data_IF_128511992275
#
_entry.id   IF_128511992275
#
_cell.length_a   1.000
_cell.length_b   1.000
_cell.length_c   1.000
_cell.angle_alpha   90.00
_cell.angle_beta   90.00
_cell.angle_gamma   90.00
#
_symmetry.space_group_name_H-M   'P 1'
#
loop_
_entity.id
_entity.type
_entity.pdbx_description
1 polymer ?
#
# COMPACT_ATOMS: atom_id res chain seq x y z
N UNK A 1 22.88 18.14 -9.69
CA UNK A 1 22.10 18.90 -9.43
C UNK A 1 22.37 20.22 -9.05
N UNK A 2 21.40 21.44 -9.43
CA UNK A 2 21.52 23.10 -9.71
C UNK A 2 21.09 23.39 -8.18
N UNK A 3 22.11 24.04 -7.65
CA UNK A 3 21.24 24.28 -6.04
C UNK A 3 19.85 25.26 -6.39
N UNK A 4 19.69 25.18 -7.12
CA UNK A 4 18.02 25.15 -7.36
C UNK A 4 17.11 24.37 -7.53
N UNK A 5 17.47 22.98 -7.57
CA UNK A 5 16.74 22.01 -7.69
C UNK A 5 16.37 20.67 -6.55
N UNK A 6 15.35 21.07 -6.39
CA UNK A 6 15.18 18.98 -5.64
C UNK A 6 15.07 18.09 -6.16
N UNK A 7 15.33 17.04 -5.76
CA UNK A 7 15.08 15.81 -5.89
C UNK A 7 13.97 15.07 -5.24
N UNK A 8 12.91 14.99 -5.87
CA UNK A 8 11.97 14.11 -5.01
C UNK A 8 11.53 12.92 -5.50
N UNK A 9 11.24 11.63 -4.61
CA UNK A 9 10.70 10.42 -5.12
C UNK A 9 9.35 10.64 -4.90
N UNK A 10 8.50 9.88 -5.48
CA UNK A 10 6.84 9.95 -5.65
C UNK A 10 6.78 8.64 -5.95
N UNK A 11 5.63 8.13 -5.09
CA UNK A 11 4.92 6.54 -5.48
C UNK A 11 3.45 6.84 -4.84
N UNK A 12 2.28 5.97 -5.71
CA UNK A 12 1.06 5.42 -4.85
C UNK A 12 0.92 4.27 -4.80
N UNK A 13 0.49 4.14 -3.19
CA UNK A 13 0.50 2.78 -2.25
C UNK A 13 -0.94 2.36 -2.44
N UNK A 14 -0.95 1.28 -1.98
CA UNK A 14 -2.97 1.25 -2.20
C UNK A 14 -2.64 -0.33 -0.82
N UNK A 15 -3.05 0.50 0.48
CA UNK A 15 -3.03 -0.71 1.56
C UNK A 15 -5.18 -1.39 1.08
N UNK A 16 -4.86 -2.41 1.81
CA UNK A 16 -5.85 -3.17 1.68
C UNK A 16 -5.96 -3.94 2.84
N UNK A 17 -7.09 -3.54 3.57
CA UNK A 17 -7.43 -4.62 4.75
C UNK A 17 -8.07 -5.81 4.62
N UNK A 18 -7.28 -6.49 3.84
CA UNK A 18 -7.58 -8.00 3.77
C UNK A 18 -6.64 -8.72 4.27
N UNK A 19 -6.67 -10.23 4.60
CA UNK A 19 -5.72 -11.01 5.71
C UNK A 19 -5.21 -11.17 4.72
N UNK A 20 -3.94 -11.46 4.13
CA UNK A 20 -3.16 -12.51 3.03
C UNK A 20 -3.40 -13.92 3.58
N UNK A 21 -3.51 -14.53 2.88
CA UNK A 21 -3.69 -16.01 2.41
C UNK A 21 -2.14 -16.26 2.80
N UNK A 22 -1.74 -17.35 3.93
CA UNK A 22 -0.19 -17.51 3.51
C UNK A 22 -0.39 -18.64 2.72
N UNK A 23 -1.71 -19.67 2.27
CA UNK A 23 -1.68 -20.04 1.85
C UNK A 23 -2.86 -20.59 0.60
N UNK A 24 -2.96 -20.88 -0.27
CA UNK A 24 -4.09 -21.06 -1.26
C UNK A 24 -4.40 -22.56 -1.06
N UNK A 25 -3.28 -23.36 -0.82
CA UNK A 25 -3.63 -24.74 -1.07
C UNK A 25 -3.91 -25.85 0.12
N UNK A 26 -5.04 -26.45 -0.20
CA UNK A 26 -5.85 -27.12 0.89
C UNK A 26 -5.90 -29.05 0.53
N UNK A 27 -5.77 -30.17 1.49
CA UNK A 27 -6.81 -30.98 1.19
C UNK A 27 -7.76 -31.09 0.08
N UNK A 28 -8.22 -31.72 -0.65
CA UNK A 28 -9.29 -32.06 -1.43
C UNK A 28 -10.35 -32.46 -0.57
N UNK A 29 -11.49 -31.47 -0.44
CA UNK A 29 -12.34 -31.77 0.52
C UNK A 29 -12.48 -30.80 1.87
N UNK A 30 -10.97 -30.77 2.09
CA UNK A 30 -10.92 -29.53 3.65
C UNK A 30 -10.09 -28.23 3.26
N UNK A 31 -11.04 -27.49 2.06
CA UNK A 31 -10.86 -26.51 2.14
C UNK A 31 -11.16 -25.28 3.21
N UNK A 32 -10.00 -24.73 4.22
CA UNK A 32 -10.57 -23.69 4.84
C UNK A 32 -11.42 -22.82 4.57
N UNK A 33 -12.02 -22.77 5.45
CA UNK A 33 -13.29 -21.43 5.64
C UNK A 33 -12.72 -20.08 6.53
N UNK A 34 -11.89 -19.62 5.66
CA UNK A 34 -11.25 -18.24 6.32
C UNK A 34 -12.36 -17.07 6.63
N UNK A 35 -12.61 -16.87 7.99
CA UNK A 35 -13.80 -15.66 7.84
C UNK A 35 -12.81 -14.32 7.03
N UNK A 36 -13.19 -14.51 5.83
CA UNK A 36 -13.11 -13.24 4.98
C UNK A 36 -14.13 -11.73 5.81
N UNK A 37 -13.39 -10.62 6.42
CA UNK A 37 -14.31 -9.45 6.46
C UNK A 37 -14.35 -9.05 5.33
N UNK A 38 -15.72 -8.97 4.91
CA UNK A 38 -16.92 -8.74 3.47
C UNK A 38 -16.34 -7.48 3.35
N UNK A 39 -15.91 -6.38 4.19
CA UNK A 39 -15.24 -5.29 3.48
C UNK A 39 -13.95 -4.90 3.01
N UNK A 40 -14.38 -4.58 1.46
CA UNK A 40 -13.07 -4.16 0.87
C UNK A 40 -12.90 -2.79 1.28
N UNK A 41 -12.05 -2.73 2.40
CA UNK A 41 -11.77 -1.51 2.90
C UNK A 41 -10.04 -1.06 2.64
N UNK A 42 -10.42 -0.70 1.37
CA UNK A 42 -8.85 -0.02 0.88
C UNK A 42 -8.98 1.22 0.70
N UNK A 43 -7.50 2.00 1.33
CA UNK A 43 -6.94 3.20 1.02
C UNK A 43 -5.98 3.56 0.69
N UNK A 44 -6.30 4.30 -0.23
CA UNK A 44 -4.97 4.66 -1.51
C UNK A 44 -4.29 6.22 -0.94
N UNK A 45 -2.96 5.97 -1.17
CA UNK A 45 -2.19 7.28 -0.45
C UNK A 45 -1.02 7.54 -1.67
N UNK A 46 -0.86 8.76 -1.59
CA UNK A 46 0.41 9.23 -2.46
C UNK A 46 1.33 9.82 -1.24
N UNK A 47 2.59 9.52 -1.70
CA UNK A 47 3.69 9.36 -0.72
C UNK A 47 4.58 10.59 -1.88
N UNK A 48 5.37 11.56 -1.27
CA UNK A 48 6.42 12.14 -1.73
C UNK A 48 7.80 12.28 -1.00
N UNK A 49 8.76 12.03 -0.93
CA UNK A 49 9.89 11.82 -0.60
C UNK A 49 11.16 12.86 -0.79
N UNK A 50 11.42 14.03 -0.25
CA UNK A 50 12.64 15.10 -0.47
C UNK A 50 14.23 14.49 0.40
N UNK A 51 14.52 13.51 -0.97
CA UNK A 51 15.81 13.46 -0.81
C UNK A 51 16.73 13.36 0.45
N UNK A 52 17.25 15.03 -0.12
CA UNK A 52 17.97 15.94 0.67
C UNK A 52 17.54 16.52 2.07
N UNK A 53 16.31 16.61 2.13
CA UNK A 53 15.94 17.06 3.49
C UNK A 53 15.24 15.91 4.56
N UNK A 54 14.98 14.81 3.78
CA UNK A 54 14.25 13.51 4.86
C UNK A 54 12.77 14.06 4.85
N UNK A 55 11.99 14.79 4.11
CA UNK A 55 10.81 15.34 4.88
C UNK A 55 10.11 14.31 3.89
N UNK A 56 8.87 14.13 4.18
CA UNK A 56 7.82 13.07 3.62
C UNK A 56 6.47 13.84 3.88
N UNK A 57 5.92 13.39 2.76
CA UNK A 57 4.29 14.40 2.27
C UNK A 57 3.63 13.02 2.19
N UNK A 58 2.24 12.45 2.64
CA UNK A 58 1.59 11.49 2.61
C UNK A 58 0.39 11.63 2.32
N UNK A 59 -0.24 12.04 1.39
CA UNK A 59 -1.98 12.28 0.98
C UNK A 59 -2.60 11.21 0.92
N UNK A 60 -3.97 11.45 1.37
CA UNK A 60 -5.25 10.22 0.38
C UNK A 60 -4.56 10.55 -0.99
N UNK A 61 -4.50 9.85 -1.82
CA UNK A 61 -4.98 9.90 -2.91
C UNK A 61 -5.94 10.02 -3.47
N UNK A 62 -6.43 10.98 -4.09
CA UNK A 62 -8.46 11.27 -4.46
C UNK A 62 -7.92 10.83 -5.59
N UNK A 63 -9.01 9.55 -5.97
CA UNK A 63 -9.42 9.27 -7.45
C UNK A 63 -10.49 10.22 -8.25
#
# INVERSE_FOLDING_TARGET
MTPDTVLLYQDECHFKNQPTLHTTWFEKGKQQKLPVYGKHATTSVFGTVDVDTRKVLCLPATI
#
